data_IF_621324341125
#
_entry.id   IF_621324341125
#
_cell.length_a   1.000
_cell.length_b   1.000
_cell.length_c   1.000
_cell.angle_alpha   90.00
_cell.angle_beta   90.00
_cell.angle_gamma   90.00
#
_symmetry.space_group_name_H-M   'P 1'
#
loop_
_entity.id
_entity.type
_entity.pdbx_description
1 polymer ?
#
# COMPACT_ATOMS: atom_id res chain seq x y z
N UNK A 1 -3.64 16.37 -20.95
CA UNK A 1 -3.47 14.91 -19.52
C UNK A 1 -2.34 14.01 -19.44
N UNK A 2 -1.66 14.73 -17.62
CA UNK A 2 -0.41 14.04 -17.31
C UNK A 2 -0.31 13.04 -16.44
N UNK A 3 0.89 12.00 -16.84
CA UNK A 3 0.42 10.40 -16.28
C UNK A 3 0.35 10.39 -14.61
N UNK A 4 -0.51 9.49 -14.74
CA UNK A 4 0.28 9.36 -13.32
C UNK A 4 1.21 8.27 -12.97
N UNK A 5 2.18 8.51 -12.05
CA UNK A 5 3.38 7.46 -11.52
C UNK A 5 3.19 6.78 -10.56
N UNK A 6 3.58 5.44 -10.65
CA UNK A 6 3.41 4.04 -10.02
C UNK A 6 4.78 3.42 -10.49
N UNK A 7 5.91 2.43 -9.38
CA UNK A 7 6.41 1.91 -9.76
C UNK A 7 6.64 0.75 -10.35
N UNK A 8 7.40 0.31 -11.21
CA UNK A 8 7.69 -0.70 -12.26
C UNK A 8 7.15 -2.20 -11.67
N UNK A 9 7.91 -2.35 -10.45
CA UNK A 9 7.19 -4.02 -9.76
C UNK A 9 6.54 -3.37 -8.72
N UNK A 10 5.54 -3.18 -9.10
CA UNK A 10 4.40 -3.19 -7.95
C UNK A 10 2.84 -3.77 -8.02
N UNK A 11 1.93 -3.43 -7.36
CA UNK A 11 0.50 -4.28 -7.41
C UNK A 11 0.10 -4.18 -8.75
N UNK A 12 0.02 -5.55 -9.35
CA UNK A 12 -0.63 -5.28 -10.76
C UNK A 12 -2.02 -4.68 -11.59
N UNK A 13 -2.27 -3.82 -10.38
CA UNK A 13 -3.83 -3.68 -10.46
C UNK A 13 -3.70 -2.05 -11.22
N UNK A 14 -2.53 -1.35 -10.59
CA UNK A 14 -2.70 0.35 -10.98
C UNK A 14 -2.73 0.16 -12.43
N UNK A 15 -1.84 -0.11 -13.42
CA UNK A 15 -1.88 -0.48 -14.71
C UNK A 15 -3.79 -0.16 -15.45
N UNK A 16 -3.98 -1.83 -14.92
CA UNK A 16 -5.84 -2.37 -15.00
C UNK A 16 -6.52 -1.08 -14.74
N UNK A 17 -5.87 -0.26 -13.86
CA UNK A 17 -7.37 0.82 -13.57
C UNK A 17 -7.12 2.03 -14.34
N UNK A 18 -5.55 2.63 -14.33
CA UNK A 18 -5.21 3.48 -15.29
C UNK A 18 -5.79 3.05 -17.25
N UNK A 19 -5.33 1.70 -16.96
CA UNK A 19 -6.02 1.20 -18.76
C UNK A 19 -7.79 1.56 -18.71
N UNK A 20 -8.23 0.91 -17.56
CA UNK A 20 -9.94 0.87 -17.93
C UNK A 20 -10.44 2.38 -17.32
N UNK A 21 -9.94 3.15 -16.93
CA UNK A 21 -10.16 4.18 -17.34
C UNK A 21 -9.63 5.57 -17.93
N UNK A 22 -8.55 4.99 -18.93
CA UNK A 22 -7.92 5.23 -20.05
C UNK A 22 -6.66 6.45 -19.83
N UNK A 23 -6.45 6.33 -18.27
CA UNK A 23 -5.59 7.55 -17.96
C UNK A 23 -3.82 7.07 -18.11
N UNK A 24 -3.31 8.12 -18.82
CA UNK A 24 -1.94 8.17 -18.80
C UNK A 24 -0.89 7.46 -17.69
N UNK A 25 -0.25 6.58 -17.88
CA UNK A 25 0.65 6.02 -16.63
C UNK A 25 1.92 5.93 -17.33
N UNK A 26 2.93 6.60 -16.22
CA UNK A 26 4.60 6.00 -16.29
C UNK A 26 5.10 5.20 -15.26
N UNK A 27 5.75 4.09 -15.33
CA UNK A 27 6.18 3.51 -13.89
C UNK A 27 7.78 3.78 -14.13
N UNK A 28 8.33 4.51 -13.16
CA UNK A 28 9.65 4.74 -12.40
C UNK A 28 9.97 3.37 -12.12
N UNK A 29 11.25 2.99 -12.75
CA UNK A 29 12.26 2.08 -12.22
C UNK A 29 12.36 1.79 -10.99
N UNK A 30 12.45 0.57 -10.17
CA UNK A 30 12.95 0.66 -9.09
C UNK A 30 14.81 0.67 -8.79
N UNK A 31 15.65 0.84 -7.84
CA UNK A 31 16.91 0.13 -7.85
C UNK A 31 16.75 -0.42 -7.60
N UNK A 32 18.54 -0.94 -7.59
CA UNK A 32 18.99 -2.80 -8.05
C UNK A 32 18.40 -3.24 -6.76
N UNK A 33 17.97 -2.77 -5.64
CA UNK A 33 17.91 -3.21 -4.29
C UNK A 33 15.83 -3.15 -4.34
N UNK A 34 15.54 -3.29 -5.24
CA UNK A 34 14.04 -3.00 -5.29
C UNK A 34 13.64 -2.14 -4.62
N UNK A 35 13.45 -0.71 -4.55
CA UNK A 35 13.65 0.58 -3.59
C UNK A 35 13.14 1.64 -4.75
N UNK A 36 12.08 2.53 -4.21
CA UNK A 36 11.64 3.26 -5.28
C UNK A 36 13.10 4.37 -4.96
N UNK A 37 12.74 4.70 -6.23
CA UNK A 37 13.91 6.16 -6.21
C UNK A 37 13.24 7.23 -6.03
N UNK A 38 12.86 7.97 -4.87
CA UNK A 38 12.24 8.89 -5.27
C UNK A 38 11.82 10.17 -6.04
N UNK A 39 13.07 10.74 -6.41
CA UNK A 39 13.71 11.60 -7.25
C UNK A 39 12.64 11.20 -8.90
N UNK A 40 12.73 9.99 -9.13
CA UNK A 40 11.99 10.24 -10.38
C UNK A 40 10.19 10.25 -10.16
N UNK A 41 9.84 10.91 -9.05
CA UNK A 41 8.71 11.24 -8.66
C UNK A 41 8.51 12.68 -8.71
N UNK A 42 9.58 13.73 -8.76
CA UNK A 42 9.11 15.33 -8.65
C UNK A 42 9.02 15.82 -9.57
N UNK A 43 9.19 15.02 -11.12
CA UNK A 43 8.74 15.72 -11.99
C UNK A 43 7.08 15.97 -12.07
N UNK A 44 6.72 16.36 -13.11
CA UNK A 44 5.43 17.02 -13.35
C UNK A 44 4.24 15.99 -13.31
N UNK A 45 3.47 15.26 -13.09
CA UNK A 45 2.43 14.17 -12.83
C UNK A 45 0.89 14.64 -12.80
N UNK A 46 0.12 13.66 -12.95
CA UNK A 46 -1.23 13.80 -12.83
C UNK A 46 -1.61 13.23 -11.67
N UNK A 47 -0.52 12.37 -10.74
CA UNK A 47 -0.86 12.17 -9.34
C UNK A 47 0.20 10.93 -9.12
N UNK A 48 0.73 10.50 -7.95
CA UNK A 48 1.69 9.38 -7.71
C UNK A 48 0.41 8.45 -6.75
N UNK A 49 0.79 6.84 -7.13
CA UNK A 49 0.45 6.07 -6.06
C UNK A 49 1.25 4.77 -6.24
N UNK A 50 1.56 4.63 -4.84
CA UNK A 50 2.83 3.47 -4.30
C UNK A 50 2.45 2.81 -3.26
N UNK A 51 2.83 1.46 -2.88
CA UNK A 51 1.97 0.95 -1.84
C UNK A 51 3.30 1.23 -0.96
N UNK A 52 3.02 1.22 0.55
CA UNK A 52 3.92 1.20 1.42
C UNK A 52 3.78 0.48 2.76
N UNK A 53 4.37 -0.56 2.68
CA UNK A 53 5.34 -1.74 2.55
C UNK A 53 4.90 -1.83 0.72
N UNK A 54 5.61 -2.13 -0.32
CA UNK A 54 5.77 -2.37 -1.40
C UNK A 54 5.09 -3.75 -1.85
N UNK A 55 4.25 -4.51 -2.73
CA UNK A 55 4.06 -5.88 -2.83
C UNK A 55 4.20 -5.80 -4.47
N UNK A 56 5.06 -6.80 -5.05
CA UNK A 56 5.86 -7.99 -4.15
C UNK A 56 6.78 -7.70 -2.96
N UNK A 57 7.70 -6.62 -3.31
CA UNK A 57 8.79 -6.93 -2.90
C UNK A 57 8.76 -7.19 -1.47
N UNK A 58 7.89 -6.17 -0.57
CA UNK A 58 7.61 -6.45 1.20
C UNK A 58 8.54 -5.11 1.41
N UNK A 59 9.37 -4.15 0.81
CA UNK A 59 10.03 -3.21 1.25
C UNK A 59 9.19 -2.11 1.55
N UNK A 60 9.33 -1.33 2.81
CA UNK A 60 8.83 0.06 3.34
C UNK A 60 10.17 0.75 2.79
N UNK A 61 9.67 1.89 2.62
CA UNK A 61 10.24 3.31 2.79
C UNK A 61 10.09 4.06 3.98
N UNK A 62 11.08 4.79 3.89
CA UNK A 62 11.13 5.31 5.41
C UNK A 62 10.02 6.29 5.46
N UNK A 63 9.13 6.80 6.66
CA UNK A 63 8.38 7.90 6.45
C UNK A 63 9.02 9.51 5.79
N UNK A 64 10.36 9.88 6.13
CA UNK A 64 10.84 10.67 5.52
C UNK A 64 10.95 11.05 4.12
N UNK A 65 11.30 9.45 3.81
CA UNK A 65 11.31 9.58 1.89
C UNK A 65 9.54 9.42 1.32
N UNK A 66 8.65 9.05 1.90
CA UNK A 66 7.43 9.16 1.78
C UNK A 66 6.76 10.57 2.13
N UNK A 67 7.22 11.00 3.11
CA UNK A 67 7.13 13.13 3.03
C UNK A 67 7.50 13.40 1.71
N UNK A 68 8.97 13.23 1.56
CA UNK A 68 9.86 14.22 0.90
C UNK A 68 9.39 13.99 -1.09
N UNK A 69 8.61 12.77 -1.08
CA UNK A 69 7.62 12.41 -2.73
C UNK A 69 6.53 13.27 -2.08
N UNK A 70 5.53 13.21 -1.04
CA UNK A 70 4.60 14.12 -1.11
C UNK A 70 4.31 15.62 -1.34
N UNK A 71 5.57 15.74 -0.73
CA UNK A 71 6.11 17.70 -0.42
C UNK A 71 6.45 18.45 -2.01
N UNK A 72 7.42 17.27 -2.82
CA UNK A 72 7.33 17.29 -3.81
C UNK A 72 6.30 17.59 -5.52
N UNK A 73 5.12 16.83 -4.67
CA UNK A 73 3.81 16.94 -5.59
C UNK A 73 3.03 17.49 -5.05
N UNK A 74 2.96 18.81 -4.42
CA UNK A 74 1.88 20.04 -4.54
C UNK A 74 0.48 19.90 -5.07
N UNK A 75 0.90 20.01 -6.36
CA UNK A 75 0.27 20.05 -7.47
C UNK A 75 -0.52 18.90 -7.82
N UNK A 76 -0.37 17.98 -7.16
CA UNK A 76 -0.73 16.39 -7.66
C UNK A 76 -1.24 15.57 -6.35
N UNK A 77 -2.05 14.55 -6.69
CA UNK A 77 -2.44 14.01 -5.38
C UNK A 77 -1.72 12.70 -5.13
N UNK A 78 -0.78 12.61 -4.11
CA UNK A 78 -0.07 11.15 -3.72
C UNK A 78 -0.87 10.12 -2.85
N UNK A 79 -1.17 9.34 -3.84
CA UNK A 79 -1.98 7.83 -3.05
C UNK A 79 -0.68 6.86 -1.78
N UNK A 80 -0.37 6.91 -0.93
CA UNK A 80 -0.32 6.09 -0.18
C UNK A 80 -0.62 4.61 -0.03
N UNK A 81 -0.62 3.27 -0.88
CA UNK A 81 -1.66 2.23 -0.61
C UNK A 81 -0.80 1.41 0.59
N UNK A 82 -1.44 1.99 1.88
CA UNK A 82 -0.97 1.23 3.14
C UNK A 82 -1.48 -0.18 3.39
N UNK A 83 -2.27 -1.08 2.19
CA UNK A 83 -2.83 -2.52 2.44
C UNK A 83 -1.77 -3.17 3.71
N UNK A 84 -0.44 -3.35 3.99
CA UNK A 84 0.46 -3.62 4.40
C UNK A 84 1.10 -3.69 5.89
N UNK A 85 0.78 -2.03 5.94
CA UNK A 85 1.85 -1.12 6.84
C UNK A 85 1.67 -2.19 8.13
N UNK A 86 0.66 -3.03 9.03
CA UNK A 86 0.26 -3.01 10.04
C UNK A 86 1.15 -4.14 10.40
N UNK A 87 2.10 -4.89 9.46
CA UNK A 87 2.49 -5.90 9.58
C UNK A 87 4.72 -5.33 9.65
N UNK A 88 4.52 -3.82 9.79
CA UNK A 88 6.03 -3.35 9.98
C UNK A 88 6.04 -1.73 9.06
N UNK A 89 6.54 -1.14 9.57
CA UNK A 89 6.69 0.39 8.67
C UNK A 89 5.95 1.42 9.47
N UNK A 90 6.09 2.61 9.45
CA UNK A 90 5.72 3.99 9.91
C UNK A 90 4.66 4.32 9.09
N UNK A 91 3.76 4.76 9.09
CA UNK A 91 2.56 5.08 8.59
C UNK A 91 2.41 6.15 8.30
N UNK A 92 2.60 6.96 6.87
CA UNK A 92 1.93 8.21 6.14
C UNK A 92 0.78 8.97 7.05
N UNK A 93 0.19 8.16 7.84
CA UNK A 93 -0.73 8.99 8.57
C UNK A 93 -0.26 10.06 9.51
N UNK A 94 0.74 9.92 9.85
CA UNK A 94 1.27 10.89 10.44
C UNK A 94 1.90 12.36 9.90
N UNK A 95 1.88 12.08 8.40
CA UNK A 95 1.46 13.33 7.73
C UNK A 95 0.39 13.89 7.06
N UNK A 96 -0.99 13.71 7.51
CA UNK A 96 -2.01 13.98 6.77
C UNK A 96 -2.50 15.25 7.33
N UNK A 97 -2.34 15.51 8.42
CA UNK A 97 -2.40 16.93 8.86
C UNK A 97 -1.80 18.29 8.08
N UNK A 98 -0.32 17.92 7.46
CA UNK A 98 0.29 18.60 6.84
C UNK A 98 0.37 18.92 5.47
N UNK A 99 -0.28 18.25 4.65
CA UNK A 99 -0.26 17.82 3.17
C UNK A 99 -1.59 17.37 2.84
N UNK A 100 -2.07 18.20 1.93
CA UNK A 100 -3.60 18.38 1.38
C UNK A 100 -3.47 17.70 -0.10
N UNK A 101 -2.27 17.11 -0.46
CA UNK A 101 -2.48 16.11 -1.12
C UNK A 101 -2.03 14.79 -1.14
N UNK A 102 -2.24 14.47 0.39
CA UNK A 102 -1.99 13.27 0.77
C UNK A 102 -3.27 12.42 0.56
N UNK A 103 -3.19 10.87 0.27
CA UNK A 103 -4.38 10.16 0.59
C UNK A 103 -3.23 8.84 0.82
N UNK A 104 -4.55 8.44 2.16
CA UNK A 104 -3.60 7.06 2.63
C UNK A 104 -4.94 6.06 2.50
N UNK A 105 -4.75 4.94 1.94
CA UNK A 105 -5.39 3.97 1.73
C UNK A 105 -4.96 2.61 2.54
N UNK A 106 -5.83 1.85 3.26
CA UNK A 106 -5.85 0.90 4.23
C UNK A 106 -7.04 -0.45 3.68
N UNK A 107 -6.84 -1.54 4.11
CA UNK A 107 -7.79 -3.01 3.87
C UNK A 107 -8.01 -3.18 5.43
N UNK A 108 -9.39 -3.86 5.12
CA UNK A 108 -8.76 -5.09 6.47
C UNK A 108 -8.69 -6.73 5.74
N UNK A 109 -8.68 -6.98 4.13
CA UNK A 109 -7.93 -7.81 3.62
C UNK A 109 -6.65 -8.35 4.19
N UNK A 110 -6.16 -7.83 4.39
CA UNK A 110 -4.32 -8.50 5.07
C UNK A 110 -4.57 -8.54 6.51
N UNK A 111 -4.12 -7.34 7.04
CA UNK A 111 -3.45 -7.75 8.85
C UNK A 111 -5.05 -7.99 9.43
N UNK A 112 -6.15 -7.80 9.13
CA UNK A 112 -7.39 -8.26 9.90
C UNK A 112 -8.01 -9.19 8.98
N UNK A 113 -7.42 -10.29 8.24
CA UNK A 113 -7.89 -11.69 7.42
C UNK A 113 -9.29 -11.93 6.87
N UNK A 114 -9.43 -10.51 6.54
CA UNK A 114 -11.03 -10.49 6.42
C UNK A 114 -11.45 -10.02 4.66
N UNK A 115 -10.66 -10.75 3.92
CA UNK A 115 -10.34 -10.32 2.43
C UNK A 115 -11.69 -10.56 2.32
N UNK A 116 -12.63 -11.62 1.91
CA UNK A 116 -14.12 -12.21 1.66
C UNK A 116 -14.97 -10.66 2.41
N UNK A 117 -14.79 -9.91 3.30
CA UNK A 117 -15.82 -9.13 3.37
C UNK A 117 -16.03 -7.41 2.58
N UNK A 118 -14.97 -7.70 1.54
CA UNK A 118 -14.31 -6.51 0.96
C UNK A 118 -14.37 -4.75 1.75
N UNK A 119 -13.85 -5.13 2.80
CA UNK A 119 -13.48 -3.83 3.63
C UNK A 119 -12.20 -3.00 3.64
N UNK A 120 -12.37 -1.97 2.48
CA UNK A 120 -11.29 -0.95 2.61
C UNK A 120 -11.59 0.15 2.97
N UNK A 121 -10.66 1.25 3.12
CA UNK A 121 -10.84 2.99 3.48
C UNK A 121 -9.93 3.41 3.66
N UNK A 122 -10.14 4.81 2.74
CA UNK A 122 -9.41 5.87 3.25
C UNK A 122 -9.03 7.53 3.60
N UNK A 123 -8.15 7.85 4.33
CA UNK A 123 -7.65 9.01 4.73
C UNK A 123 -7.52 10.06 4.31
N UNK A 124 -7.98 11.17 4.14
CA UNK A 124 -7.21 12.53 3.70
C UNK A 124 -7.77 13.35 4.12
N UNK A 125 -7.87 15.06 3.63
CA UNK A 125 -8.38 16.12 4.32
C UNK A 125 -10.20 15.98 3.80
N UNK A 126 -11.24 17.08 4.40
CA UNK A 126 -11.93 16.85 4.10
C UNK A 126 -12.74 16.86 2.22
N UNK A 127 -11.77 18.06 1.66
CA UNK A 127 -11.81 18.12 0.26
C UNK A 127 -11.86 16.58 -1.06
N UNK A 128 -10.71 15.93 -0.70
CA UNK A 128 -10.44 14.98 -1.46
C UNK A 128 -11.88 13.66 -0.64
N UNK A 129 -11.46 13.33 0.46
CA UNK A 129 -12.95 12.43 0.86
C UNK A 129 -14.09 12.62 0.73
N UNK A 130 -14.44 14.29 0.16
CA UNK A 130 -15.31 14.38 -0.24
C UNK A 130 -15.22 14.26 -1.57
N UNK A 131 -14.57 14.61 -2.48
CA UNK A 131 -14.43 14.25 -4.08
C UNK A 131 -14.59 12.49 -4.37
N UNK A 132 -13.99 11.60 -3.01
CA UNK A 132 -14.10 10.20 -3.51
C UNK A 132 -15.67 9.97 -2.89
N UNK A 133 -15.87 10.26 -2.23
CA UNK A 133 -17.65 10.19 -1.73
C UNK A 133 -18.32 10.65 -2.88
N UNK A 134 -18.36 11.56 -3.77
CA UNK A 134 -19.07 12.29 -5.02
C UNK A 134 -19.02 11.01 -6.20
N UNK A 135 -17.80 10.33 -6.06
CA UNK A 135 -17.60 9.16 -7.12
C UNK A 135 -18.12 8.10 -6.63
N UNK A 136 -17.71 7.55 -5.43
CA UNK A 136 -18.77 6.83 -4.42
C UNK A 136 -19.69 6.43 -4.60
N UNK A 137 -20.86 7.69 -4.38
CA UNK A 137 -22.08 7.73 -4.28
C UNK A 137 -22.86 7.64 -5.88
N UNK A 138 -21.66 8.19 -6.84
CA UNK A 138 -22.19 7.95 -8.60
C UNK A 138 -22.46 6.54 -9.42
N UNK A 139 -21.16 5.84 -8.65
CA UNK A 139 -21.23 4.83 -9.71
C UNK A 139 -21.57 3.16 -8.16
N UNK A 140 -21.68 3.56 -6.86
CA UNK A 140 -21.64 2.48 -6.18
C UNK A 140 -22.33 3.02 -4.65
N UNK A 141 -23.40 3.56 -4.55
CA UNK A 141 -23.63 4.13 -2.75
C UNK A 141 -23.99 3.06 -1.69
N UNK A 142 -24.12 1.81 -2.06
CA UNK A 142 -24.64 0.75 -1.45
C UNK A 142 -23.03 -0.48 -1.24
N UNK A 143 -21.99 0.08 -1.47
CA UNK A 143 -20.95 -1.06 -1.20
C UNK A 143 -20.82 -1.79 -0.54
N UNK A 144 -21.04 -1.58 0.54
CA UNK A 144 -20.66 -2.11 2.04
C UNK A 144 -22.79 -2.98 2.37
N UNK A 145 -22.36 -4.54 2.69
CA UNK A 145 -23.29 -5.52 3.40
C UNK A 145 -23.72 -4.94 4.31
N UNK A 146 -24.88 -5.61 4.97
CA UNK A 146 -25.16 -5.43 6.48
C UNK A 146 -23.47 -6.16 7.26
N UNK A 147 -23.87 -7.94 6.87
CA UNK A 147 -22.45 -8.58 7.42
C UNK A 147 -21.22 -7.95 7.18
N UNK A 148 -20.82 -7.15 6.58
CA UNK A 148 -19.12 -6.60 6.55
C UNK A 148 -19.36 -5.38 7.21
N UNK A 149 -20.60 -4.75 7.20
CA UNK A 149 -20.38 -3.38 8.49
C UNK A 149 -20.57 -4.23 9.87
N UNK A 150 -21.35 -5.14 10.69
CA UNK A 150 -21.11 -5.33 11.72
C UNK A 150 -19.61 -6.53 12.51
N UNK A 151 -19.45 -7.39 11.09
CA UNK A 151 -18.32 -7.88 11.22
C UNK A 151 -16.64 -6.98 11.53
N UNK A 152 -16.80 -5.97 10.28
CA UNK A 152 -16.11 -5.32 10.58
C UNK A 152 -15.82 -4.25 11.82
N UNK A 153 -16.77 -3.89 12.33
CA UNK A 153 -16.91 -3.24 13.47
C UNK A 153 -16.20 -3.71 14.71
N UNK A 154 -16.89 -5.03 15.01
CA UNK A 154 -16.52 -6.27 15.81
C UNK A 154 -15.01 -6.50 16.22
N UNK A 155 -14.63 -6.22 14.71
CA UNK A 155 -12.95 -6.27 14.28
C UNK A 155 -11.97 -5.39 14.67
N UNK A 156 -12.76 -3.65 14.77
CA UNK A 156 -11.96 -2.97 14.96
C UNK A 156 -12.32 -3.03 16.71
N UNK A 157 -13.34 -3.38 17.49
CA UNK A 157 -13.38 -3.28 18.56
C UNK A 157 -11.95 -4.79 19.51
N UNK A 158 -11.95 -5.55 18.85
CA UNK A 158 -11.31 -6.53 18.96
C UNK A 158 -9.39 -6.45 18.80
N UNK A 159 -9.22 -5.00 19.63
CA UNK A 159 -7.91 -4.90 19.38
C UNK A 159 -6.33 -5.87 19.85
N UNK A 160 -6.82 -6.33 20.83
CA UNK A 160 -6.10 -7.32 21.35
C UNK A 160 -5.29 -8.75 20.49
N UNK A 161 -7.26 -9.38 19.88
CA UNK A 161 -6.52 -10.24 18.75
C UNK A 161 -6.19 -10.40 17.40
N UNK A 162 -6.49 -8.76 17.32
CA UNK A 162 -5.31 -8.22 16.23
C UNK A 162 -4.01 -8.09 16.54
N UNK A 163 -3.77 -7.38 17.57
CA UNK A 163 -2.30 -7.48 17.74
C UNK A 163 -1.75 -8.46 18.19
N UNK A 164 -2.45 -9.58 18.85
CA UNK A 164 -1.63 -11.05 18.87
C UNK A 164 -1.50 -11.75 17.06
N UNK A 165 -2.80 -11.40 16.76
CA UNK A 165 -2.37 -12.30 15.19
C UNK A 165 -1.31 -11.48 14.27
N UNK A 166 -1.74 -10.27 14.03
CA UNK A 166 0.01 -9.32 13.49
C UNK A 166 1.40 -9.50 14.14
N UNK A 167 1.40 -10.21 15.45
CA UNK A 167 2.59 -10.48 16.38
C UNK A 167 2.98 -12.02 15.67
N UNK A 168 1.81 -12.72 15.75
CA UNK A 168 2.45 -14.18 15.41
C UNK A 168 3.12 -14.35 13.59
N UNK A 169 2.47 -13.13 12.83
CA UNK A 169 2.96 -13.61 11.49
C UNK A 169 4.41 -12.73 11.00
N UNK A 170 4.24 -11.95 12.03
CA UNK A 170 5.73 -10.99 11.97
C UNK A 170 6.28 -12.33 12.26
N UNK A 171 6.64 -12.87 13.65
CA UNK A 171 7.28 -13.95 14.17
C UNK A 171 7.24 -14.83 12.92
N UNK A 172 6.43 -15.13 12.91
CA UNK A 172 6.49 -16.43 11.35
C UNK A 172 7.42 -16.01 10.19
N UNK A 173 7.56 -14.58 9.71
CA UNK A 173 8.18 -14.08 8.29
C UNK A 173 9.44 -14.32 9.29
N UNK A 174 9.70 -13.67 10.20
CA UNK A 174 11.34 -13.36 10.15
C UNK A 174 11.95 -15.07 10.69
N UNK A 175 11.26 -15.93 11.22
CA UNK A 175 11.78 -17.35 11.73
C UNK A 175 11.73 -17.89 10.01
N UNK A 176 10.98 -17.99 9.44
CA UNK A 176 10.97 -18.29 7.82
C UNK A 176 12.26 -17.79 7.12
N UNK A 177 12.16 -16.66 6.87
CA UNK A 177 13.72 -15.89 6.57
C UNK A 177 14.68 -16.61 6.91
N UNK A 178 15.00 -16.57 7.97
CA UNK A 178 15.77 -17.64 8.88
C UNK A 178 16.35 -18.80 8.44
N UNK A 179 14.96 -20.06 8.59
CA UNK A 179 14.90 -21.14 8.20
C UNK A 179 14.92 -21.38 5.98
N UNK A 180 14.89 -20.46 5.51
CA UNK A 180 14.61 -20.71 3.89
C UNK A 180 16.49 -20.31 3.91
N UNK A 181 17.22 -19.16 4.25
CA UNK A 181 18.66 -18.72 4.27
C UNK A 181 19.73 -19.99 3.94
N UNK A 182 19.68 -21.24 4.94
CA UNK A 182 20.35 -22.05 4.61
C UNK A 182 20.40 -22.93 3.60
N UNK A 183 19.27 -23.23 2.81
CA UNK A 183 18.68 -24.01 1.39
C UNK A 183 19.02 -23.11 0.24
N UNK A 184 20.09 -22.10 0.29
CA UNK A 184 20.22 -21.09 -0.92
C UNK A 184 19.25 -19.73 -1.12
N UNK A 185 18.41 -19.53 -0.31
CA UNK A 185 17.56 -18.66 -0.96
C UNK A 185 18.39 -17.07 -0.25
N UNK A 186 17.97 -16.11 -1.09
CA UNK A 186 18.64 -14.60 -0.34
C UNK A 186 16.59 -13.84 -0.82
N UNK A 187 16.38 -13.44 0.52
CA UNK A 187 15.25 -12.70 0.38
C UNK A 187 15.60 -11.26 0.46
N UNK A 188 14.69 -10.49 0.37
CA UNK A 188 14.34 -8.72 0.58
C UNK A 188 13.69 -8.91 1.95
N UNK A 189 14.62 -7.60 2.88
CA UNK A 189 13.89 -7.70 3.97
C UNK A 189 12.66 -6.74 3.53
N UNK A 190 11.26 -8.10 4.46
CA UNK A 190 10.28 -7.86 3.97
C UNK A 190 9.56 -7.16 5.28
N UNK A 191 8.39 -5.88 5.11
CA UNK A 191 7.48 -5.37 6.04
C UNK A 191 6.10 -5.58 5.83
N UNK A 192 5.78 -6.92 5.49
CA UNK A 192 4.66 -7.50 4.65
C UNK A 192 4.35 -8.73 5.67
N UNK A 193 3.28 -9.31 4.96
CA UNK A 193 3.10 -10.64 5.46
C UNK A 193 3.38 -11.47 4.12
N UNK A 194 4.17 -11.48 3.79
CA UNK A 194 5.15 -12.42 2.96
C UNK A 194 6.23 -12.15 2.54
N UNK A 195 7.17 -12.71 1.92
CA UNK A 195 8.96 -12.25 1.32
C UNK A 195 8.97 -12.49 0.01
N UNK A 196 9.75 -11.81 -0.62
CA UNK A 196 10.10 -11.84 -1.94
C UNK A 196 12.02 -12.34 -1.65
N UNK A 197 11.59 -13.75 -2.09
CA UNK A 197 13.03 -14.49 -2.34
C UNK A 197 13.66 -14.74 -4.01
N UNK A 198 14.99 -15.04 -3.61
CA UNK A 198 15.21 -15.99 -5.17
C UNK A 198 16.44 -16.85 -4.79
N UNK A 199 16.62 -17.78 -5.73
CA UNK A 199 17.53 -18.90 -5.41
C UNK A 199 18.29 -18.62 -7.09
N UNK A 200 19.73 -19.28 -6.73
CA UNK A 200 20.59 -19.36 -8.49
C UNK A 200 20.13 -20.48 -8.94
N UNK A 201 19.62 -21.50 -8.56
CA UNK A 201 19.23 -22.72 -9.51
C UNK A 201 17.78 -22.73 -9.41
N UNK A 202 16.88 -22.14 -8.63
CA UNK A 202 15.34 -22.66 -8.86
C UNK A 202 14.48 -21.66 -9.54
N UNK A 203 13.98 -21.46 -10.58
CA UNK A 203 12.95 -19.94 -11.07
C UNK A 203 12.35 -20.00 -10.66
N UNK A 204 11.59 -18.66 -10.73
CA UNK A 204 10.57 -17.75 -10.24
C UNK A 204 9.33 -18.69 -10.86
#
# INVERSE_FOLDING_TARGET
DKPILFPDITYSFYDVWAELFRIPYERPVLDKNFRIVKEDYYRENGGVVFPNPNAPTGICQSLADVEDIVSHNKDSIVIVDEAYIDFGGESALALIDRYDNLVVTRTFSKSRSMAGLRIGYAISNPVLIKAMNDVKYSYNSYTMNRPSIIMGTESVKDEEYFRDTVAKVIKTRERFVEDIKPLGFTCLDSSANFVFATHESIPA
#
